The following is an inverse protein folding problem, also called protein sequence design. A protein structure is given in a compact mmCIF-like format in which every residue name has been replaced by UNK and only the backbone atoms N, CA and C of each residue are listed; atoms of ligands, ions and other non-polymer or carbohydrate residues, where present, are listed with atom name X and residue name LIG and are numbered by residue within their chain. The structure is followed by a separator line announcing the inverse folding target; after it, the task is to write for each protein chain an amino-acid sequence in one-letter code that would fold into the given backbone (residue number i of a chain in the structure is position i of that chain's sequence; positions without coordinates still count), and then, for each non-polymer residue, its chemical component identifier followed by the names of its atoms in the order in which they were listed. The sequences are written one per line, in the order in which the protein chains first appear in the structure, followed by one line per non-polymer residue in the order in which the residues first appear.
data_IF_680677536917
#
_entry.id   IF_680677536917
#
_cell.length_a   1.000
_cell.length_b   1.000
_cell.length_c   1.000
_cell.angle_alpha   90.00
_cell.angle_beta   90.00
_cell.angle_gamma   90.00
#
_symmetry.space_group_name_H-M   'P 1'
#
loop_
_entity.id
_entity.type
_entity.pdbx_description
1 polymer ?
#
# COMPACT_ATOMS: atom_id res chain seq x y z
N UNK A 1 3.94 -1.12 30.48
CA UNK A 1 4.37 -0.88 29.21
C UNK A 1 5.76 -2.13 28.69
N UNK A 2 6.35 -2.90 29.32
CA UNK A 2 6.96 -4.08 28.45
C UNK A 2 6.09 -5.07 28.57
N UNK A 3 4.81 -5.29 29.39
CA UNK A 3 3.90 -6.37 29.11
C UNK A 3 3.20 -6.29 28.25
N UNK A 4 2.86 -5.25 27.74
CA UNK A 4 1.77 -4.86 26.70
C UNK A 4 3.04 -5.16 25.48
N UNK A 5 4.10 -4.72 25.27
CA UNK A 5 4.98 -4.58 24.31
C UNK A 5 5.09 -6.24 24.10
N UNK A 6 5.47 -6.96 25.03
CA UNK A 6 5.89 -8.80 24.94
C UNK A 6 4.95 -9.56 24.74
N UNK A 7 3.46 -8.54 24.93
CA UNK A 7 2.29 -9.40 24.24
C UNK A 7 2.30 -9.23 22.79
N UNK A 8 1.96 -7.74 22.49
CA UNK A 8 2.15 -7.24 21.15
C UNK A 8 3.54 -8.05 20.23
N UNK A 9 4.44 -8.04 21.07
CA UNK A 9 5.43 -9.13 19.79
C UNK A 9 5.63 -10.78 19.77
N UNK A 10 4.80 -11.29 20.77
CA UNK A 10 3.92 -12.52 20.81
C UNK A 10 3.47 -12.90 20.01
N UNK A 11 2.15 -11.70 19.61
CA UNK A 11 1.18 -11.84 18.60
C UNK A 11 1.77 -11.69 17.43
N UNK A 12 2.82 -10.73 17.08
CA UNK A 12 3.35 -10.63 15.92
C UNK A 12 4.30 -11.79 15.67
N UNK A 13 4.53 -12.35 16.34
CA UNK A 13 5.44 -13.81 16.03
C UNK A 13 4.99 -14.63 15.21
N UNK A 14 3.99 -15.30 16.01
CA UNK A 14 2.71 -15.91 16.02
C UNK A 14 2.18 -15.86 14.48
N UNK A 15 1.98 -14.61 14.03
CA UNK A 15 1.00 -14.22 12.59
C UNK A 15 2.27 -14.00 11.81
N UNK A 16 3.00 -13.67 12.18
CA UNK A 16 4.07 -13.52 10.73
C UNK A 16 5.27 -14.61 10.69
N UNK A 17 5.40 -15.41 11.66
CA UNK A 17 6.22 -16.37 11.30
C UNK A 17 5.75 -17.75 10.48
N UNK A 18 4.49 -17.79 10.74
CA UNK A 18 3.28 -18.98 10.19
C UNK A 18 2.59 -18.64 9.30
N UNK A 19 1.20 -17.77 9.60
CA UNK A 19 0.02 -17.81 9.26
C UNK A 19 0.29 -17.01 7.92
N UNK A 20 0.45 -15.62 8.01
CA UNK A 20 0.47 -14.73 6.56
C UNK A 20 1.45 -14.99 5.94
N UNK A 21 2.83 -15.26 5.80
CA UNK A 21 3.48 -15.85 4.88
C UNK A 21 3.40 -17.05 4.18
N UNK A 22 2.21 -18.05 4.83
CA UNK A 22 1.73 -19.15 4.15
C UNK A 22 0.71 -18.67 3.05
N UNK A 23 -0.56 -17.86 4.09
CA UNK A 23 -1.39 -17.29 3.38
C UNK A 23 -1.63 -16.49 2.17
N UNK A 24 -0.26 -15.11 2.25
CA UNK A 24 -0.05 -14.42 1.16
C UNK A 24 0.21 -15.54 0.22
N UNK A 25 1.18 -16.14 0.32
CA UNK A 25 2.52 -16.90 -0.54
C UNK A 25 1.45 -17.82 -1.67
N UNK A 26 0.72 -18.47 -0.77
CA UNK A 26 -0.41 -19.15 -1.01
C UNK A 26 -1.38 -18.78 -2.01
N UNK A 27 -2.08 -17.79 -1.34
CA UNK A 27 -3.26 -17.03 -2.36
C UNK A 27 -2.57 -16.25 -3.57
N UNK A 28 -1.09 -15.44 -3.48
CA UNK A 28 -0.56 -14.94 -4.52
C UNK A 28 -0.17 -16.04 -5.44
N UNK A 29 0.22 -16.90 -5.37
CA UNK A 29 0.52 -18.06 -6.31
C UNK A 29 -1.12 -18.63 -7.02
N UNK A 30 -1.70 -18.98 -5.96
CA UNK A 30 -2.98 -19.57 -6.37
C UNK A 30 -3.69 -18.61 -7.64
N UNK A 31 -3.91 -17.12 -6.71
CA UNK A 31 -4.30 -16.24 -7.70
C UNK A 31 -3.80 -15.81 -9.05
N UNK A 32 -2.09 -16.06 -9.31
CA UNK A 32 -1.06 -16.04 -10.38
C UNK A 32 -1.52 -17.25 -11.10
N UNK A 33 -1.44 -17.97 -10.60
CA UNK A 33 -1.72 -19.67 -11.80
C UNK A 33 -3.49 -19.67 -12.87
N UNK A 34 -4.33 -18.89 -11.64
CA UNK A 34 -5.58 -19.19 -12.25
C UNK A 34 -5.88 -18.21 -12.95
N UNK A 35 -5.70 -16.65 -12.88
CA UNK A 35 -5.63 -15.80 -13.55
C UNK A 35 -4.56 -15.87 -14.64
N UNK A 36 -3.80 -16.90 -14.68
CA UNK A 36 -2.76 -17.01 -16.30
C UNK A 36 -2.25 -16.34 -15.77
N UNK A 37 -1.40 -15.68 -14.75
CA UNK A 37 -0.39 -14.39 -14.98
C UNK A 37 -0.38 -13.27 -15.69
N UNK A 38 -1.75 -12.72 -15.26
CA UNK A 38 -2.45 -11.96 -15.28
C UNK A 38 -1.65 -10.37 -15.25
N UNK A 39 -1.08 -10.27 -14.04
CA UNK A 39 0.21 -9.44 -13.94
C UNK A 39 1.00 -8.84 -14.84
N UNK A 40 1.61 -10.39 -15.60
CA UNK A 40 2.78 -10.17 -16.35
C UNK A 40 2.02 -10.18 -17.78
N UNK A 41 1.32 -10.52 -18.20
CA UNK A 41 0.57 -11.05 -19.52
C UNK A 41 0.28 -9.23 -20.25
N UNK A 42 -0.28 -8.48 -18.73
CA UNK A 42 -1.65 -7.41 -18.48
C UNK A 42 -0.82 -6.15 -19.27
N UNK A 43 0.75 -6.13 -18.65
CA UNK A 43 1.27 -4.56 -18.10
C UNK A 43 1.10 -3.90 -19.25
N UNK A 44 1.10 -4.41 -20.97
CA UNK A 44 0.92 -3.24 -21.81
C UNK A 44 -0.57 -2.37 -21.24
N UNK A 45 -1.49 -3.08 -21.01
CA UNK A 45 -3.05 -3.13 -21.43
C UNK A 45 -3.00 -1.62 -19.61
N UNK A 46 -2.20 -2.15 -18.31
CA UNK A 46 -2.34 -1.71 -17.10
C UNK A 46 -1.88 -0.13 -17.28
N UNK A 47 -0.67 0.19 -18.01
CA UNK A 47 -0.27 1.54 -18.18
C UNK A 47 -1.19 1.94 -19.56
N UNK A 48 -1.36 1.09 -20.58
CA UNK A 48 -2.72 1.91 -21.65
C UNK A 48 -3.51 2.81 -20.38
N UNK A 49 -4.31 1.38 -19.35
CA UNK A 49 -5.43 2.03 -18.74
C UNK A 49 -5.17 3.38 -17.72
N UNK A 50 -4.11 4.08 -17.08
CA UNK A 50 -3.57 5.21 -16.50
C UNK A 50 -4.25 6.49 -17.64
N UNK A 51 -4.12 6.07 -18.83
CA UNK A 51 -4.46 7.40 -19.72
C UNK A 51 -6.22 7.32 -20.03
N UNK A 52 -6.98 5.65 -19.67
CA UNK A 52 -8.42 5.99 -19.91
C UNK A 52 -9.16 7.09 -19.14
N UNK A 53 -9.56 7.87 -19.35
CA UNK A 53 -10.55 8.83 -19.03
C UNK A 53 -11.80 7.92 -18.45
N UNK A 54 -12.53 8.60 -17.81
CA UNK A 54 -13.73 8.15 -17.34
C UNK A 54 -14.99 8.65 -17.99
N UNK A 55 -15.43 7.75 -18.78
CA UNK A 55 -16.59 8.31 -19.71
C UNK A 55 -17.37 9.37 -19.46
N UNK A 56 -17.32 10.25 -20.13
CA UNK A 56 -18.17 11.41 -19.63
C UNK A 56 -19.61 11.26 -19.21
N UNK A 57 -19.45 10.93 -17.36
CA UNK A 57 -20.91 10.84 -17.08
C UNK A 57 -22.08 11.83 -17.07
N UNK A 58 -22.84 11.76 -17.20
CA UNK A 58 -24.29 12.38 -17.43
C UNK A 58 -23.91 13.55 -16.74
N UNK A 59 -24.20 14.86 -17.66
CA UNK A 59 -23.71 16.60 -17.00
C UNK A 59 -24.06 16.53 -15.95
N UNK A 60 -23.00 17.07 -14.67
CA UNK A 60 -23.31 17.43 -13.52
C UNK A 60 -22.61 16.23 -12.46
N UNK A 61 -22.50 15.09 -13.10
CA UNK A 61 -21.54 14.22 -11.49
C UNK A 61 -20.23 14.63 -11.87
N UNK A 62 -19.30 14.87 -10.75
CA UNK A 62 -18.41 14.25 -10.23
C UNK A 62 -17.88 12.72 -10.53
N UNK A 63 -17.21 12.13 -11.52
CA UNK A 63 -16.56 11.44 -11.42
C UNK A 63 -15.19 11.25 -11.19
N UNK A 64 -14.99 10.20 -9.79
CA UNK A 64 -13.40 9.67 -10.00
C UNK A 64 -12.94 9.27 -10.99
N UNK A 65 -11.71 9.82 -11.80
CA UNK A 65 -11.25 8.65 -12.84
C UNK A 65 -10.44 7.81 -12.60
N UNK A 66 -9.54 6.52 -13.59
CA UNK A 66 -9.06 5.67 -13.00
C UNK A 66 -7.94 6.00 -12.41
N UNK A 67 -7.14 7.23 -13.01
CA UNK A 67 -6.34 8.35 -12.69
C UNK A 67 -5.98 8.36 -11.34
N UNK A 68 -6.80 9.11 -11.26
CA UNK A 68 -7.54 9.34 -9.82
C UNK A 68 -7.53 8.82 -8.26
N UNK A 69 -8.35 7.29 -9.01
CA UNK A 69 -8.31 6.32 -8.24
C UNK A 69 -6.77 5.87 -7.99
N UNK A 70 -6.16 5.37 -8.87
CA UNK A 70 -4.67 5.14 -8.76
C UNK A 70 -4.14 6.47 -8.13
N UNK A 71 -3.96 7.31 -8.07
CA UNK A 71 -3.13 8.77 -7.49
C UNK A 71 -3.35 8.11 -6.11
N UNK A 72 -4.66 8.22 -5.26
CA UNK A 72 -4.65 8.07 -4.40
C UNK A 72 -4.77 6.91 -3.58
N UNK A 73 -4.30 5.43 -4.29
CA UNK A 73 -4.32 4.44 -3.86
C UNK A 73 -2.52 3.80 -3.72
N UNK A 74 -2.00 4.98 -4.45
CA UNK A 74 -0.12 5.13 -4.76
C UNK A 74 -0.22 5.78 -3.51
N UNK A 75 -0.68 6.81 -3.25
CA UNK A 75 -0.92 8.15 -1.93
C UNK A 75 -0.45 7.02 -0.78
N UNK A 76 -1.54 6.28 -0.75
CA UNK A 76 -1.04 5.61 0.72
C UNK A 76 -0.21 4.50 0.70
N UNK A 77 0.39 4.16 -0.33
CA UNK A 77 1.27 2.69 -0.49
C UNK A 77 2.77 3.60 -0.35
N UNK A 78 2.50 4.60 -1.40
CA UNK A 78 4.10 5.28 -1.29
C UNK A 78 4.32 6.22 0.19
N UNK A 79 4.76 6.04 1.11
CA UNK A 79 5.10 6.66 2.04
C UNK A 79 6.20 5.89 3.64
N UNK A 80 6.01 5.85 4.04
CA UNK A 80 7.31 5.08 5.25
C UNK A 80 7.49 4.06 4.43
N UNK A 81 6.36 2.96 4.19
CA UNK A 81 7.18 1.80 3.80
C UNK A 81 8.44 1.92 2.74
N UNK A 82 8.26 2.76 1.92
CA UNK A 82 9.20 2.60 0.72
C UNK A 82 10.70 3.58 1.24
N UNK A 83 10.49 4.38 2.05
CA UNK A 83 11.94 4.69 3.00
C UNK A 83 12.59 3.93 3.84
N UNK A 84 11.54 4.29 5.22
CA UNK A 84 11.82 3.28 6.69
C UNK A 84 11.52 2.27 6.69
N UNK A 85 10.64 1.59 5.90
CA UNK A 85 10.20 0.52 5.39
C UNK A 85 11.14 -0.75 5.16
N UNK A 86 11.91 0.00 3.71
CA UNK A 86 13.08 -0.74 2.81
C UNK A 86 14.19 -0.81 3.97
N UNK A 87 14.51 0.60 4.36
CA UNK A 87 15.68 0.51 5.39
C UNK A 87 15.74 -0.12 6.77
N UNK A 88 14.67 -0.78 7.25
CA UNK A 88 13.98 -0.76 8.27
C UNK A 88 14.18 -3.18 7.93
N UNK A 89 13.85 -3.05 6.62
CA UNK A 89 13.86 -4.61 5.75
C UNK A 89 15.59 -4.95 5.84
N UNK A 90 16.19 -4.20 5.59
CA UNK A 90 17.60 -4.14 4.87
C UNK A 90 18.75 -4.10 6.11
N UNK A 91 18.17 -3.50 6.97
CA UNK A 91 18.91 -3.14 8.95
C UNK A 91 18.54 -4.85 9.65
N UNK A 92 17.23 -5.23 9.53
CA UNK A 92 17.14 -6.50 10.42
C UNK A 92 17.14 -7.82 9.43
N UNK A 93 17.01 -7.72 7.82
CA UNK A 93 16.83 -9.38 7.63
C UNK A 93 17.96 -9.13 6.77
N UNK A 94 18.80 -7.81 6.60
CA UNK A 94 19.90 -8.18 5.45
C UNK A 94 19.71 -7.54 4.16
N UNK A 95 20.30 -7.74 3.39
CA UNK A 95 20.29 -7.47 1.72
C UNK A 95 19.21 -8.06 0.85
N UNK A 96 19.14 -9.35 1.72
CA UNK A 96 18.55 -10.70 1.03
C UNK A 96 17.01 -10.14 0.62
N UNK A 97 16.30 -9.66 1.99
CA UNK A 97 15.05 -8.99 2.41
C UNK A 97 14.68 -8.37 1.14
N UNK A 98 15.70 -7.58 -0.01
CA UNK A 98 14.86 -7.05 -0.93
C UNK A 98 14.00 -7.65 -2.19
N UNK A 99 15.01 -9.53 -2.08
CA UNK A 99 14.94 -9.90 -3.14
C UNK A 99 13.16 -10.73 -2.59
N UNK A 100 12.92 -10.71 -1.44
CA UNK A 100 11.48 -11.06 -0.57
C UNK A 100 10.93 -9.99 -1.37
N UNK A 101 10.76 -8.89 -0.88
CA UNK A 101 9.90 -7.80 -0.88
C UNK A 101 9.46 -7.76 -2.81
N UNK A 102 10.81 -8.11 -3.67
CA UNK A 102 10.37 -8.16 -5.22
C UNK A 102 9.37 -9.28 -5.46
N UNK A 103 9.73 -10.56 -4.90
CA UNK A 103 8.99 -11.66 -4.93
C UNK A 103 7.57 -11.77 -4.36
N UNK A 104 7.29 -10.89 -3.37
CA UNK A 104 5.88 -10.94 -2.95
C UNK A 104 4.95 -9.49 -3.73
N UNK A 105 6.01 -8.70 -4.16
CA UNK A 105 5.35 -7.62 -4.70
C UNK A 105 4.84 -8.41 -6.17
N UNK A 106 6.07 -9.28 -7.31
CA UNK A 106 5.76 -9.83 -8.20
C UNK A 106 4.26 -10.85 -8.04
N UNK A 107 4.07 -11.49 -6.97
CA UNK A 107 3.15 -12.18 -6.65
C UNK A 107 1.77 -11.87 -6.46
N UNK A 108 1.73 -10.99 -5.44
CA UNK A 108 0.69 -10.50 -4.46
C UNK A 108 0.19 -9.27 -5.50
N UNK A 109 0.77 -8.61 -6.87
CA UNK A 109 -0.37 -7.98 -7.69
C UNK A 109 -1.65 -8.51 -8.52
N UNK A 110 -1.19 -10.11 -8.28
CA UNK A 110 -1.96 -11.04 -8.29
C UNK A 110 -3.67 -10.66 -7.45
N UNK A 111 -3.04 -10.56 -5.84
CA UNK A 111 -4.27 -10.25 -5.19
C UNK A 111 -4.81 -8.86 -5.18
N UNK A 112 -3.55 -7.99 -5.69
CA UNK A 112 -4.26 -6.52 -5.82
C UNK A 112 -4.83 -6.68 -7.24
N UNK A 113 -5.45 -7.44 -7.91
CA UNK A 113 -5.92 -7.63 -9.07
C UNK A 113 -7.44 -8.07 -8.77
N UNK A 114 -7.26 -9.11 -8.15
CA UNK A 114 -8.32 -9.84 -7.57
C UNK A 114 -9.20 -8.92 -6.43
N UNK A 115 -9.25 -8.64 -5.71
CA UNK A 115 -9.37 -7.48 -4.23
C UNK A 115 -10.54 -6.36 -5.09
N UNK A 116 -9.39 -5.77 -6.29
CA UNK A 116 -9.67 -4.72 -6.69
C UNK A 116 -10.68 -4.73 -7.76
N UNK A 117 -10.71 -5.55 -8.54
CA UNK A 117 -11.77 -6.44 -9.46
C UNK A 117 -13.02 -6.55 -8.96
N UNK A 118 -13.27 -7.26 -7.47
CA UNK A 118 -14.39 -7.15 -6.23
C UNK A 118 -14.94 -5.99 -6.10
N UNK A 119 -13.85 -5.22 -5.68
CA UNK A 119 -14.40 -4.25 -4.88
C UNK A 119 -15.13 -3.49 -6.23
N UNK A 120 -14.90 -3.80 -7.27
CA UNK A 120 -15.64 -2.91 -8.66
C UNK A 120 -17.09 -3.21 -8.51
N UNK A 121 -16.90 -4.76 -8.36
CA UNK A 121 -18.11 -5.68 -8.93
C UNK A 121 -19.23 -5.15 -8.10
N UNK A 122 -18.92 -5.22 -6.73
CA UNK A 122 -19.60 -5.10 -5.54
C UNK A 122 -19.37 -3.47 -4.95
N UNK A 123 -19.16 -2.44 -5.82
CA UNK A 123 -19.52 -1.13 -5.48
C UNK A 123 -20.89 -0.75 -5.68
N UNK A 124 -21.40 0.24 -4.70
CA UNK A 124 -22.62 1.03 -4.42
C UNK A 124 -22.45 2.34 -4.92
N UNK A 125 -23.46 3.27 -5.30
CA UNK A 125 -23.70 4.76 -5.45
C UNK A 125 -23.66 5.07 -4.18
N UNK A 126 -22.68 5.93 -3.93
CA UNK A 126 -23.00 6.85 -2.60
C UNK A 126 -23.11 8.18 -3.26
N UNK A 127 -23.29 9.16 -2.33
CA UNK A 127 -23.39 10.64 -2.49
C UNK A 127 -22.79 11.15 -3.69
N UNK A 128 -21.41 11.39 -3.65
CA UNK A 128 -20.39 12.04 -3.95
C UNK A 128 -19.62 11.23 -5.50
N UNK A 129 -20.07 10.05 -5.21
CA UNK A 129 -19.27 8.81 -5.92
C UNK A 129 -19.74 7.60 -5.24
N UNK A 130 -18.85 6.71 -5.98
CA UNK A 130 -19.49 5.06 -5.85
C UNK A 130 -18.58 5.01 -4.66
N UNK A 131 -19.04 3.89 -3.78
CA UNK A 131 -18.23 3.52 -2.75
C UNK A 131 -18.40 2.15 -2.84
N UNK A 132 -17.47 1.30 -1.83
CA UNK A 132 -16.85 -0.06 -1.92
C UNK A 132 -15.82 -0.54 -1.27
N UNK A 133 -15.36 -1.76 -1.24
CA UNK A 133 -14.19 -2.34 -0.95
C UNK A 133 -14.71 -3.51 -0.35
N UNK A 134 -13.48 -4.37 0.68
CA UNK A 134 -14.11 -5.47 1.12
C UNK A 134 -15.06 -5.54 2.36
N UNK A 135 -15.60 -4.35 2.59
CA UNK A 135 -16.44 -4.98 3.69
C UNK A 135 -17.90 -5.33 2.73
N UNK A 136 -17.97 -4.61 1.54
CA UNK A 136 -19.04 -4.41 0.35
C UNK A 136 -19.30 -6.12 0.02
N UNK A 137 -17.88 -6.51 -0.70
CA UNK A 137 -17.71 -8.05 -1.40
C UNK A 137 -18.00 -8.95 -0.35
N UNK A 138 -17.81 -8.34 1.13
CA UNK A 138 -18.03 -9.92 1.92
C UNK A 138 -19.65 -9.32 2.40
N UNK A 139 -20.37 -8.51 2.34
CA UNK A 139 -21.93 -8.60 2.47
C UNK A 139 -22.61 -8.68 1.37
N UNK A 140 -22.18 -8.35 0.45
CA UNK A 140 -23.11 -9.00 -1.29
C UNK A 140 -22.63 -9.83 -1.81
N UNK A 141 -21.37 -10.31 -1.73
CA UNK A 141 -20.48 -11.19 -2.28
C UNK A 141 -20.73 -12.95 -1.56
N UNK A 142 -20.58 -12.57 -0.19
CA UNK A 142 -20.58 -13.67 0.94
C UNK A 142 -21.91 -13.82 1.48
N UNK A 143 -22.67 -12.95 1.36
CA UNK A 143 -23.73 -13.01 2.56
C UNK A 143 -23.39 -12.60 4.20
N UNK A 144 -22.23 -12.23 4.40
CA UNK A 144 -21.13 -12.28 5.94
C UNK A 144 -21.70 -10.74 6.17
N UNK A 145 -22.59 -10.47 6.71
CA UNK A 145 -22.15 -8.82 7.32
C UNK A 145 -21.21 -8.63 8.23
N UNK A 146 -21.16 -9.78 9.24
CA UNK A 146 -20.72 -9.95 10.37
C UNK A 146 -19.14 -9.88 10.07
N UNK A 147 -18.47 -10.45 9.03
CA UNK A 147 -17.15 -10.22 8.53
C UNK A 147 -17.12 -8.94 7.79
N UNK A 148 -17.95 -8.27 6.85
CA UNK A 148 -17.93 -7.27 6.29
C UNK A 148 -17.13 -5.89 7.38
N UNK A 149 -18.20 -6.18 8.59
CA UNK A 149 -18.33 -4.70 9.84
C UNK A 149 -16.70 -5.62 10.18
N UNK A 150 -16.18 -6.59 11.10
CA UNK A 150 -14.87 -7.23 11.42
C UNK A 150 -14.01 -6.43 10.43
N UNK A 151 -13.51 -6.32 9.56
CA UNK A 151 -13.16 -5.99 8.55
C UNK A 151 -13.12 -4.54 8.25
N UNK A 152 -14.15 -3.72 8.53
CA UNK A 152 -14.45 -2.36 8.77
C UNK A 152 -13.61 -1.66 10.17
N UNK A 153 -14.04 -2.61 10.88
CA UNK A 153 -13.27 -1.69 12.33
C UNK A 153 -12.10 -2.17 12.30
N UNK A 154 -11.44 -3.08 11.97
CA UNK A 154 -9.76 -3.47 11.27
C UNK A 154 -9.43 -2.33 10.66
N UNK A 155 -9.93 -2.24 9.36
CA UNK A 155 -9.28 -1.22 8.64
C UNK A 155 -9.39 0.20 9.33
N UNK A 156 -10.24 0.32 10.20
CA UNK A 156 -10.30 1.61 10.58
C UNK A 156 -9.45 2.16 11.31
N UNK A 157 -8.81 0.96 12.52
CA UNK A 157 -7.94 0.42 13.30
C UNK A 157 -6.48 0.68 12.76
N UNK A 158 -6.31 -0.11 11.84
CA UNK A 158 -4.92 -0.02 10.90
C UNK A 158 -4.54 1.41 10.31
N UNK A 159 -5.59 1.78 9.20
CA UNK A 159 -4.85 2.36 8.61
C UNK A 159 -5.04 3.85 9.36
N UNK A 160 -6.41 3.88 10.00
CA UNK A 160 -6.83 5.34 10.74
C UNK A 160 -5.99 5.77 11.77
N UNK A 161 -5.21 4.49 12.56
CA UNK A 161 -4.41 4.99 13.77
C UNK A 161 -3.12 4.52 13.47
N UNK A 162 -2.97 2.93 13.74
CA UNK A 162 -1.72 2.49 13.16
C UNK A 162 -0.53 2.95 12.56
N UNK A 163 -1.00 2.81 11.18
CA UNK A 163 -0.11 3.21 10.04
C UNK A 163 0.23 4.77 9.85
N UNK A 164 -1.03 5.47 10.55
CA UNK A 164 -1.31 7.02 10.47
C UNK A 164 0.34 7.48 11.90
N UNK A 165 0.29 6.51 12.69
CA UNK A 165 1.38 6.58 13.66
C UNK A 165 2.73 6.89 13.56
N UNK A 166 2.72 5.19 12.21
CA UNK A 166 4.12 5.00 12.07
C UNK A 166 4.50 6.21 10.82
N UNK A 167 3.70 6.79 10.11
CA UNK A 167 3.70 8.04 9.09
C UNK A 167 4.53 9.21 9.71
N UNK A 168 3.67 9.34 10.39
CA UNK A 168 4.02 10.48 11.75
C UNK A 168 5.29 10.87 12.24
N UNK A 169 5.46 9.61 12.85
CA UNK A 169 6.88 9.07 13.64
C UNK A 169 7.75 9.51 12.78
N UNK A 170 7.58 8.62 11.66
CA UNK A 170 8.55 8.66 10.83
C UNK A 170 9.25 10.12 10.15
N UNK A 171 8.29 10.61 9.61
CA UNK A 171 8.23 12.32 9.43
C UNK A 171 9.01 13.17 10.83
N UNK A 172 8.38 12.72 11.78
CA UNK A 172 9.21 13.19 12.91
C UNK A 172 10.74 13.16 13.22
N UNK A 173 10.93 11.75 12.94
CA UNK A 173 12.48 11.16 13.19
C UNK A 173 13.36 12.04 12.02
N UNK A 174 13.16 11.82 10.84
CA UNK A 174 13.87 12.36 9.44
C UNK A 174 14.14 14.24 10.19
N UNK A 175 13.17 14.93 10.51
CA UNK A 175 12.83 15.87 10.70
C UNK A 175 14.00 16.41 11.57
N UNK A 176 13.83 15.87 12.44
CA UNK A 176 14.61 15.85 14.08
C UNK A 176 15.93 15.47 13.46
N UNK A 177 16.53 14.36 12.48
CA UNK A 177 18.01 13.97 12.19
C UNK A 177 18.36 15.32 11.14
N UNK A 178 17.65 15.68 10.12
CA UNK A 178 17.74 16.97 9.37
C UNK A 178 18.45 18.00 9.90
N UNK A 179 17.32 18.55 10.95
CA UNK A 179 17.23 20.36 11.49
C UNK A 179 17.32 20.11 13.05
N UNK A 180 17.60 19.10 13.49
CA UNK A 180 16.91 19.28 15.21
C UNK A 180 15.92 19.61 15.50
N UNK A 181 14.71 19.25 14.99
CA UNK A 181 13.68 19.86 15.14
C UNK A 181 12.81 19.20 16.48
N UNK A 182 12.45 19.23 17.52
CA UNK A 182 11.74 17.98 18.37
C UNK A 182 10.71 18.03 17.70
N UNK A 183 10.52 16.69 18.41
CA UNK A 183 8.99 15.71 17.84
C UNK A 183 7.84 16.47 17.90
N UNK A 184 7.30 16.58 19.01
CA UNK A 184 5.94 18.25 19.80
C UNK A 184 5.71 18.84 18.57
N UNK A 185 6.45 19.66 18.46
CA UNK A 185 6.36 20.91 17.65
C UNK A 185 6.37 20.02 16.07
N UNK A 186 6.71 19.47 15.22
CA UNK A 186 6.48 18.73 14.36
C UNK A 186 4.80 17.79 14.25
N UNK A 187 5.06 16.93 15.23
CA UNK A 187 3.75 16.26 15.38
C UNK A 187 2.22 17.26 15.32
N UNK A 188 2.26 18.47 16.09
CA UNK A 188 1.20 19.56 16.72
C UNK A 188 1.18 20.27 14.85
N UNK A 189 1.73 20.60 13.99
CA UNK A 189 1.80 21.11 13.00
C UNK A 189 1.18 20.24 11.80
N UNK A 190 1.82 18.58 11.87
CA UNK A 190 0.98 17.31 11.11
C UNK A 190 -0.08 17.31 11.49
N UNK A 191 -0.44 17.42 12.77
CA UNK A 191 -2.30 17.41 13.23
C UNK A 191 -3.08 18.09 12.92
N UNK A 192 -2.66 19.19 13.17
CA UNK A 192 -3.42 20.51 12.45
C UNK A 192 -3.60 20.32 10.87
N UNK A 193 -2.69 19.74 10.20
CA UNK A 193 -2.36 19.96 8.45
C UNK A 193 -3.57 18.63 8.19
N UNK A 194 -3.33 17.69 8.47
CA UNK A 194 -3.92 16.76 8.91
C UNK A 194 -5.41 17.07 8.78
N UNK A 195 -5.98 17.33 9.74
CA UNK A 195 -7.13 18.34 10.47
C UNK A 195 -7.84 18.57 9.23
N UNK A 196 -6.93 20.02 8.94
CA UNK A 196 -7.52 20.88 7.65
C UNK A 196 -7.56 20.16 6.33
N UNK A 197 -7.24 19.39 6.25
CA UNK A 197 -7.39 18.73 4.85
C UNK A 197 -8.63 17.20 4.84
N UNK A 198 -8.48 16.60 5.85
CA UNK A 198 -9.69 15.70 5.84
C UNK A 198 -10.96 15.94 6.24
N UNK A 199 -10.88 16.99 6.62
CA UNK A 199 -12.45 18.07 7.01
C UNK A 199 -12.94 17.94 5.23
N UNK A 200 -11.89 18.18 4.16
CA UNK A 200 -11.88 18.23 2.83
C UNK A 200 -12.59 17.22 2.33
N UNK A 201 -13.20 15.91 3.02
CA UNK A 201 -13.47 15.04 1.73
C UNK A 201 -12.73 14.21 0.82
N UNK A 202 -13.60 13.24 0.17
CA UNK A 202 -12.33 12.29 -0.92
C UNK A 202 -11.96 13.32 -2.37
N UNK A 203 -12.61 14.32 -2.84
CA UNK A 203 -12.43 14.93 -3.96
C UNK A 203 -11.67 15.96 -3.83
N UNK A 204 -11.08 16.53 -2.19
CA UNK A 204 -9.86 17.59 -2.19
C UNK A 204 -8.92 16.29 -2.24
N UNK A 205 -9.30 15.24 -1.83
CA UNK A 205 -8.02 13.97 -1.16
C UNK A 205 -7.51 13.73 -2.47
N UNK A 206 -8.62 12.95 -3.49
CA UNK A 206 -8.06 12.94 -4.90
C UNK A 206 -7.48 14.06 -5.60
N UNK A 207 -7.68 14.85 -5.52
CA UNK A 207 -6.93 16.33 -6.13
C UNK A 207 -5.13 16.67 -5.54
N UNK A 208 -5.76 16.61 -4.49
CA UNK A 208 -4.06 16.78 -3.90
C UNK A 208 -3.22 15.42 -4.16
N UNK A 209 -3.75 14.23 -3.63
CA UNK A 209 -3.10 13.05 -4.55
C UNK A 209 -2.48 13.25 -5.92
N UNK A 210 -3.64 13.31 -7.06
CA UNK A 210 -3.11 13.61 -8.26
C UNK A 210 -2.40 14.88 -8.62
N UNK A 211 -1.49 15.52 -7.56
CA UNK A 211 -0.22 15.92 -8.02
C UNK A 211 0.38 15.67 -7.46
N UNK A 212 0.33 15.71 -6.03
CA UNK A 212 1.65 15.36 -4.98
C UNK A 212 2.58 13.80 -5.35
N UNK A 213 1.64 13.52 -5.60
CA UNK A 213 2.60 11.92 -5.62
C UNK A 213 3.14 12.01 -6.73
N UNK A 214 2.53 11.93 -8.31
CA UNK A 214 3.70 11.50 -9.06
C UNK A 214 4.69 12.71 -9.37
N UNK A 215 4.71 13.93 -8.90
CA UNK A 215 5.59 15.26 -8.84
C UNK A 215 6.98 14.10 -7.78
N UNK A 216 6.48 13.99 -6.37
CA UNK A 216 7.16 13.54 -5.33
C UNK A 216 8.17 12.27 -5.92
N UNK A 217 7.05 11.05 -6.47
CA UNK A 217 7.84 9.82 -6.91
C UNK A 217 8.65 10.29 -8.31
N UNK A 218 8.29 10.89 -9.36
CA UNK A 218 9.39 11.11 -10.45
C UNK A 218 10.53 11.64 -9.51
N UNK A 219 10.66 12.90 -9.06
CA UNK A 219 11.82 13.14 -8.25
C UNK A 219 12.66 12.56 -7.67
N UNK A 220 11.59 11.40 -6.74
CA UNK A 220 12.35 10.40 -5.86
C UNK A 220 13.51 9.37 -7.15
N UNK A 221 12.56 8.81 -7.92
CA UNK A 221 13.28 8.28 -9.16
C UNK A 221 14.44 8.83 -9.98
N UNK A 222 14.02 9.84 -10.37
CA UNK A 222 15.28 10.52 -10.85
C UNK A 222 16.66 10.77 -10.11
N UNK A 223 16.22 10.99 -8.67
CA UNK A 223 17.68 11.36 -7.79
C UNK A 223 18.29 9.66 -7.87
N UNK A 224 17.01 8.42 -7.57
CA UNK A 224 17.69 6.95 -7.51
C UNK A 224 18.59 6.83 -9.06
N UNK A 225 17.96 7.06 -9.81
CA UNK A 225 18.71 6.53 -11.22
C UNK A 225 20.27 7.33 -11.13
N UNK A 226 19.66 8.59 -10.62
CA UNK A 226 21.40 9.52 -10.75
C UNK A 226 22.49 8.29 -10.07
N UNK A 227 22.05 8.20 -8.73
CA UNK A 227 23.07 7.25 -8.06
C UNK A 227 23.00 5.94 -8.65
N UNK A 228 22.36 5.25 -9.36
CA UNK A 228 22.62 4.32 -10.43
C UNK A 228 23.35 4.57 -11.12
N UNK A 229 23.55 5.44 -11.67
CA UNK A 229 24.43 5.40 -12.97
C UNK A 229 25.83 5.97 -12.33
N UNK A 230 25.67 7.03 -11.63
CA UNK A 230 26.73 6.96 -11.11
C UNK A 230 27.84 5.81 -11.17
N UNK A 231 26.77 4.88 -10.06
CA UNK A 231 27.55 3.46 -9.40
C UNK A 231 26.82 2.40 -9.90
N UNK A 232 27.24 2.38 -11.64
CA UNK A 232 26.80 1.09 -12.11
C UNK A 232 27.69 -0.11 -12.51
N UNK A 233 28.84 0.40 -12.36
CA UNK A 233 29.97 -0.76 -12.32
C UNK A 233 29.87 -1.90 -11.13
N UNK A 234 29.26 -1.20 -10.06
CA UNK A 234 28.89 -1.74 -8.71
C UNK A 234 27.79 -2.05 -8.95
N UNK A 235 26.51 -2.12 -9.87
CA UNK A 235 25.20 -3.06 -9.34
C UNK A 235 25.09 -4.32 -9.71
N UNK A 236 25.91 -5.07 -10.62
CA UNK A 236 26.41 -6.29 -10.62
C UNK A 236 26.68 -6.93 -9.27
N UNK A 237 27.79 -6.38 -8.39
CA UNK A 237 27.86 -6.99 -7.08
C UNK A 237 26.64 -6.16 -5.56
N UNK A 238 25.89 -6.01 -6.31
CA UNK A 238 24.94 -5.25 -5.66
C UNK A 238 23.65 -6.88 -5.65
N UNK A 239 23.46 -6.86 -6.74
CA UNK A 239 22.25 -7.38 -7.15
C UNK A 239 22.88 -9.25 -6.48
N UNK A 240 24.08 -9.45 -6.95
CA UNK A 240 25.14 -10.55 -6.33
C UNK A 240 24.40 -10.45 -5.06
N UNK A 241 24.94 -9.63 -3.69
CA UNK A 241 24.79 -9.25 -2.43
C UNK A 241 23.05 -9.70 -2.10
N UNK A 242 22.33 -9.10 -2.77
CA UNK A 242 20.71 -9.63 -2.78
C UNK A 242 20.62 -10.82 -2.78
N UNK A 243 20.76 -11.50 -4.18
CA UNK A 243 20.32 -12.83 -3.91
C UNK A 243 21.17 -13.51 -2.94
N UNK A 244 22.70 -13.74 -2.69
CA UNK A 244 23.22 -14.60 -2.78
C UNK A 244 23.15 -14.43 -0.74
N UNK A 245 22.62 -13.46 0.00
CA UNK A 245 21.61 -13.32 1.14
C UNK A 245 20.24 -13.57 1.59
N UNK A 246 19.83 -13.32 0.11
CA UNK A 246 18.63 -14.26 0.39
C UNK A 246 18.38 -15.77 0.41
N UNK A 247 18.95 -16.62 -0.16
CA UNK A 247 19.36 -18.22 -0.51
C UNK A 247 19.98 -18.34 0.59
N UNK A 248 20.96 -17.61 1.56
CA UNK A 248 22.19 -17.97 2.60
C UNK A 248 23.23 -19.01 2.12
N UNK A 249 24.00 -18.45 0.56
CA UNK A 249 24.84 -18.94 0.20
C UNK A 249 26.07 -18.28 0.60
N UNK A 250 26.02 -17.06 1.22
CA UNK A 250 26.79 -16.49 1.80
C UNK A 250 26.67 -16.11 3.14
N UNK A 251 27.39 -16.26 4.50
CA UNK A 251 27.00 -15.84 5.68
C UNK A 251 26.65 -14.23 5.63
N UNK A 252 25.26 -14.08 6.25
CA UNK A 252 24.70 -13.25 5.50
C UNK A 252 25.29 -12.09 6.92
N UNK A 253 25.25 -11.02 5.93
CA UNK A 253 25.59 -9.53 6.98
C UNK A 253 24.10 -9.17 7.62
N UNK A 254 24.23 -9.10 8.80
CA UNK A 254 23.07 -8.52 9.36
C UNK A 254 21.72 -9.94 9.46
N UNK A 255 21.86 -10.78 9.33
CA UNK A 255 20.62 -11.64 9.35
C UNK A 255 20.58 -12.89 8.40
N UNK A 256 19.77 -13.97 9.55
CA UNK A 256 19.34 -15.05 8.85
C UNK A 256 18.65 -15.55 7.65
N UNK A 257 18.28 -16.44 6.80
CA UNK A 257 17.59 -16.30 5.58
C UNK A 257 16.37 -16.09 6.26
N UNK A 258 15.77 -16.88 7.07
CA UNK A 258 14.01 -17.32 7.88
C UNK A 258 14.06 -15.28 8.19
N UNK A 259 15.07 -14.89 8.54
CA UNK A 259 14.74 -12.69 9.04
C UNK A 259 14.72 -12.01 7.73
N UNK A 260 14.87 -12.33 6.56
CA UNK A 260 15.28 -11.82 5.37
C UNK A 260 14.42 -11.96 4.97
N UNK A 261 12.97 -13.04 4.50
CA UNK A 261 12.86 -13.58 4.12
C UNK A 261 11.10 -13.10 4.90
N UNK A 262 11.19 -13.46 6.93
CA UNK A 262 9.83 -12.31 7.01
C UNK A 262 10.20 -11.10 6.74
N UNK A 263 11.31 -10.13 7.25
CA UNK A 263 11.56 -8.84 7.29
C UNK A 263 10.93 -8.25 5.29
N UNK A 264 11.46 -9.43 4.19
CA UNK A 264 11.16 -8.84 3.10
C UNK A 264 10.02 -8.51 2.67
N UNK A 265 9.11 -9.84 3.31
CA UNK A 265 7.26 -10.13 3.22
C UNK A 265 6.93 -8.97 3.93
N UNK A 266 7.04 -9.10 5.24
CA UNK A 266 6.27 -7.76 6.01
C UNK A 266 6.76 -6.10 5.86
N UNK A 267 7.41 -6.15 5.65
CA UNK A 267 7.90 -4.56 5.26
C UNK A 267 7.16 -4.46 3.58
N UNK A 268 7.48 -5.14 2.56
CA UNK A 268 6.59 -5.41 0.92
C UNK A 268 5.22 -5.57 0.89
N UNK A 269 4.80 -5.99 1.82
CA UNK A 269 2.67 -5.67 2.43
C UNK A 269 2.68 -4.54 3.02
N UNK A 270 3.73 -3.80 3.92
CA UNK A 270 3.31 -2.87 4.54
C UNK A 270 3.57 -1.67 3.51
N UNK A 271 4.20 -1.90 2.39
CA UNK A 271 4.69 -1.20 1.28
C UNK A 271 3.34 -0.72 0.04
N UNK A 272 3.31 -2.12 0.15
CA UNK A 272 2.02 -2.19 -1.73
C UNK A 272 0.82 -2.78 -1.52
N UNK A 273 0.62 -3.01 0.23
CA UNK A 273 -0.68 -3.19 0.51
C UNK A 273 -1.54 -4.02 -0.37
N UNK A 274 -1.08 -4.90 -0.84
CA UNK A 274 -1.41 -6.25 -1.79
C UNK A 274 -2.19 -7.39 -1.17
N UNK A 275 -3.21 -7.70 -1.48
CA UNK A 275 -4.10 -8.58 -0.29
C UNK A 275 -4.60 -8.03 0.90
N UNK A 276 -4.32 -6.53 1.64
CA UNK A 276 -4.48 -6.39 3.12
C UNK A 276 -5.86 -5.82 2.65
N UNK A 277 -6.58 -5.40 1.25
CA UNK A 277 -8.01 -4.76 1.15
C UNK A 277 -8.03 -3.48 1.49
N UNK A 278 -7.13 -2.64 1.23
CA UNK A 278 -7.02 -1.34 1.51
C UNK A 278 -7.56 -0.34 0.17
N UNK A 279 -6.49 -0.73 -1.00
CA UNK A 279 -6.62 0.21 -1.92
C UNK A 279 -8.11 -0.65 -2.85
N UNK A 280 -8.90 -1.53 -2.76
CA UNK A 280 -9.80 -2.15 -2.92
C UNK A 280 -11.13 -0.60 -2.55
N UNK A 281 -10.75 -0.38 -1.59
CA UNK A 281 -11.78 0.84 -1.47
C UNK A 281 -11.70 2.11 -1.96
N UNK A 282 -10.59 2.32 -2.55
CA UNK A 282 -10.56 3.54 -3.79
C UNK A 282 -10.58 2.78 -5.59
N UNK A 283 -10.53 1.88 -5.45
CA UNK A 283 -10.45 1.21 -6.74
C UNK A 283 -12.32 1.49 -7.01
N UNK A 284 -12.92 1.06 -6.15
CA UNK A 284 -14.63 1.05 -6.06
C UNK A 284 -15.17 1.98 -6.71
N UNK A 285 -14.00 3.53 -6.32
CA UNK A 285 -14.84 5.04 -6.70
C UNK A 285 -14.71 5.33 -8.00
N UNK A 286 -13.51 4.41 -8.41
CA UNK A 286 -14.05 5.08 -9.91
C UNK A 286 -14.87 4.55 -10.94
N UNK A 287 -14.81 5.55 -11.99
CA UNK A 287 -15.91 5.55 -12.84
C UNK A 287 -15.15 4.76 -14.13
N UNK A 288 -15.50 3.46 -14.19
CA UNK A 288 -14.87 2.52 -15.45
C UNK A 288 -15.95 1.49 -15.97
N UNK A 289 -15.72 1.27 -17.01
CA UNK A 289 -16.48 0.36 -17.86
C UNK A 289 -16.60 -0.92 -18.03
N UNK A 290 -15.45 -1.43 -17.25
CA UNK A 290 -15.52 -3.08 -16.76
C UNK A 290 -14.78 -3.01 -15.23
N UNK A 291 -15.45 -3.67 -14.51
CA UNK A 291 -14.15 -4.16 -12.89
C UNK A 291 -12.75 -4.43 -12.98
N UNK A 292 -12.52 -5.17 -14.22
CA UNK A 292 -11.23 -5.66 -14.65
C UNK A 292 -10.08 -4.56 -14.46
N UNK A 293 -10.58 -3.36 -15.45
CA UNK A 293 -9.94 -2.35 -15.55
C UNK A 293 -9.12 -1.63 -14.25
N UNK A 294 -9.73 -1.64 -12.82
CA UNK A 294 -9.18 -1.09 -11.82
C UNK A 294 -8.58 -2.33 -11.19
N UNK A 295 -8.92 -3.17 -11.35
CA UNK A 295 -7.93 -4.83 -11.00
C UNK A 295 -6.84 -4.44 -11.66
N UNK A 296 -6.41 -4.56 -12.82
CA UNK A 296 -5.02 -4.06 -13.56
C UNK A 296 -4.53 -2.73 -12.99
N UNK A 297 -4.93 -1.80 -12.74
CA UNK A 297 -4.36 -0.66 -12.37
C UNK A 297 -3.96 -0.95 -11.17
N UNK A 298 -4.78 -1.52 -10.43
CA UNK A 298 -3.86 -1.88 -8.65
C UNK A 298 -3.17 -2.73 -8.62
N UNK A 299 -2.95 -3.47 -9.56
CA UNK A 299 -1.31 -4.77 -10.09
C UNK A 299 -0.69 -3.81 -10.11
N UNK A 300 -0.65 -2.83 -10.89
CA UNK A 300 0.53 -1.78 -11.90
C UNK A 300 0.77 -1.26 -10.37
N UNK A 301 -0.05 -0.73 -9.36
CA UNK A 301 0.31 0.28 -8.09
C UNK A 301 1.02 -0.72 -7.89
N UNK A 302 1.15 -2.15 -6.90
CA UNK A 302 2.23 -3.14 -6.45
C UNK A 302 3.54 -2.67 -6.67
N UNK A 303 3.56 -2.86 -8.54
CA UNK A 303 4.72 -2.65 -9.51
C UNK A 303 5.57 -1.48 -9.20
N UNK A 304 4.60 0.00 -9.52
CA UNK A 304 5.06 0.98 -8.82
C UNK A 304 6.23 1.19 -7.56
N UNK A 305 5.03 0.71 -6.60
CA UNK A 305 5.48 0.90 -5.61
C UNK A 305 6.77 0.03 -5.00
N UNK A 306 6.85 -1.25 -5.41
CA UNK A 306 7.73 -2.08 -4.85
C UNK A 306 8.93 -2.07 -5.34
N UNK A 307 8.68 -2.85 -6.87
CA UNK A 307 9.80 -2.69 -7.63
C UNK A 307 10.26 -2.01 -8.39
N UNK A 308 10.08 -0.33 -8.35
CA UNK A 308 10.63 0.72 -8.71
C UNK A 308 11.27 1.43 -7.44
N UNK A 309 9.84 2.02 -6.54
CA UNK A 309 10.17 3.05 -5.62
C UNK A 309 10.83 2.38 -4.03
N UNK A 310 10.80 1.18 -3.75
CA UNK A 310 11.50 0.73 -2.63
C UNK A 310 12.87 -0.15 -3.21
N UNK A 311 12.61 -0.40 -4.68
CA UNK A 311 14.21 -0.29 -5.34
C UNK A 311 15.18 0.33 -5.20
N UNK A 312 14.62 1.53 -5.37
CA UNK A 312 15.55 3.06 -5.68
C UNK A 312 15.77 3.05 -4.22
N UNK A 313 15.29 3.35 -3.06
CA UNK A 313 15.90 3.07 -1.75
C UNK A 313 17.02 1.91 -1.12
N UNK A 314 16.23 0.39 -1.84
CA UNK A 314 17.08 -0.80 -1.62
C UNK A 314 18.86 -0.16 -2.17
N UNK A 315 18.96 0.17 -3.46
CA UNK A 315 20.22 0.56 -3.99
C UNK A 315 20.67 1.82 -3.33
N UNK A 316 20.09 2.59 -2.84
CA UNK A 316 20.95 3.99 -2.57
C UNK A 316 21.03 3.05 -1.12
N UNK A 317 20.93 2.69 -0.42
CA UNK A 317 21.10 1.92 0.50
C UNK A 317 22.26 0.90 0.73
N UNK A 318 22.41 0.34 -0.21
CA UNK A 318 23.67 -0.97 -0.91
C UNK A 318 24.95 -0.19 -1.29
N UNK A 319 24.46 0.96 -2.18
CA UNK A 319 25.71 1.62 -2.90
C UNK A 319 26.31 2.50 -1.42
N UNK A 320 25.78 3.01 -0.89
CA UNK A 320 26.11 4.19 0.39
C UNK A 320 27.53 3.71 1.14
N UNK A 321 27.36 2.00 1.23
CA UNK A 321 28.17 1.36 2.24
C UNK A 321 28.17 1.91 3.85
N UNK A 322 26.80 1.89 4.01
CA UNK A 322 26.25 2.14 5.39
C UNK A 322 26.20 0.90 6.28
N UNK A 323 26.37 1.54 7.53
CA UNK A 323 26.69 0.11 8.69
C UNK A 323 24.88 -0.70 8.38
N UNK A 324 25.06 -2.13 8.15
CA UNK A 324 23.78 -3.03 8.27
C UNK A 324 24.02 -3.47 9.51
N UNK A 325 24.23 -3.18 10.70
CA UNK A 325 24.32 -4.29 11.90
C UNK A 325 23.51 -3.63 12.57
N UNK A 326 22.22 -2.86 12.08
CA UNK A 326 21.08 -2.68 12.96
C UNK A 326 21.07 -1.68 14.06
N UNK A 327 22.48 -1.06 13.98
CA UNK A 327 22.88 -0.26 14.69
C UNK A 327 22.27 1.06 14.46
N UNK A 328 21.66 1.60 13.16
CA UNK A 328 21.11 2.08 12.56
C UNK A 328 19.62 1.70 11.43
N UNK A 329 18.91 2.48 12.18
CA UNK A 329 17.62 1.83 11.49
C UNK A 329 16.24 2.98 10.51
N UNK A 330 15.45 2.36 10.11
CA UNK A 330 14.32 3.41 9.78
C UNK A 330 14.88 4.08 8.69
N UNK A 331 13.95 5.28 9.12
CA UNK A 331 14.49 6.18 8.04
C UNK A 331 15.90 7.12 8.24
N UNK A 332 16.38 7.05 9.62
CA UNK A 332 17.52 7.43 9.68
C UNK A 332 18.89 6.83 8.56
N UNK A 333 18.38 5.58 8.84
CA UNK A 333 19.31 4.86 7.98
C UNK A 333 19.62 4.84 6.45
N UNK A 334 18.57 5.90 5.93
CA UNK A 334 18.09 5.83 4.14
C UNK A 334 18.59 7.72 4.71
N UNK A 335 18.60 8.46 5.39
CA UNK A 335 19.23 9.72 5.75
C UNK A 335 20.95 9.55 5.31
N UNK A 336 21.43 8.74 6.43
CA UNK A 336 23.15 8.26 6.16
C UNK A 336 23.30 7.80 4.95
N UNK A 337 22.60 6.91 4.31
CA UNK A 337 22.63 6.38 2.97
C UNK A 337 23.03 6.94 2.12
N UNK A 338 21.67 8.07 1.84
CA UNK A 338 21.57 9.36 1.27
C UNK A 338 22.93 10.09 0.88
N UNK A 339 22.83 10.69 1.99
CA UNK A 339 24.07 11.41 2.87
C UNK A 339 25.32 11.06 2.47
N UNK A 340 25.73 9.71 2.34
CA UNK A 340 27.20 9.04 1.92
C UNK A 340 27.14 9.64 0.47
N UNK A 341 26.38 9.22 -0.23
CA UNK A 341 26.09 9.48 -1.58
C UNK A 341 26.52 10.83 -2.38
N UNK A 342 25.22 11.69 -1.53
CA UNK A 342 25.39 13.53 -2.54
C UNK A 342 25.71 14.18 -1.37
N UNK A 343 26.41 14.00 0.29
CA UNK A 343 26.91 15.00 1.13
C UNK A 343 25.38 15.72 2.03
N UNK A 344 25.91 16.01 3.14
CA UNK A 344 24.94 16.66 3.90
C UNK A 344 23.25 17.15 2.97
N UNK A 345 23.02 17.47 2.14
CA UNK A 345 22.36 17.56 1.10
C UNK A 345 20.94 15.87 1.38
N UNK A 346 21.51 14.77 1.37
CA UNK A 346 20.79 13.81 1.39
C UNK A 346 19.93 13.78 2.19
N UNK A 347 20.44 14.07 3.79
CA UNK A 347 19.46 14.17 4.88
C UNK A 347 18.21 14.99 4.92
N UNK A 348 18.68 16.38 4.31
CA UNK A 348 17.45 17.41 3.95
C UNK A 348 16.52 16.56 2.95
N UNK A 349 17.10 16.21 1.95
CA UNK A 349 16.33 15.59 0.71
C UNK A 349 15.27 14.56 1.41
N UNK A 350 16.13 13.92 2.15
CA UNK A 350 14.79 12.53 2.66
C UNK A 350 14.14 13.02 3.50
N UNK A 351 14.51 14.04 4.64
CA UNK A 351 13.21 14.86 5.10
C UNK A 351 12.26 15.50 4.88
N UNK A 352 12.27 16.20 3.55
CA UNK A 352 11.58 16.65 2.57
C UNK A 352 10.76 15.61 1.88
N UNK A 353 11.33 14.54 1.38
CA UNK A 353 10.83 13.38 0.29
C UNK A 353 9.42 13.06 1.47
N UNK A 354 9.93 12.01 2.52
CA UNK A 354 8.99 11.83 3.76
C UNK A 354 8.23 12.71 4.13
N UNK A 355 8.31 13.69 4.31
CA UNK A 355 6.97 14.79 4.59
C UNK A 355 6.31 14.74 3.66
N UNK A 356 6.64 14.57 2.11
CA UNK A 356 5.63 14.57 1.11
C UNK A 356 4.92 13.39 1.26
N UNK A 357 5.85 12.15 1.17
CA UNK A 357 5.38 10.56 1.05
C UNK A 357 4.46 10.18 2.21
N UNK A 358 5.07 10.64 3.55
CA UNK A 358 4.26 10.03 4.41
C UNK A 358 2.98 11.11 4.76
N UNK A 359 3.01 12.43 4.43
CA UNK A 359 2.03 12.73 4.80
C UNK A 359 0.97 12.59 3.87
N UNK A 360 0.96 12.46 2.65
CA UNK A 360 0.15 11.65 1.42
C UNK A 360 -0.33 10.36 2.12
N UNK A 361 0.15 9.75 2.32
CA UNK A 361 -0.35 8.53 2.89
C UNK A 361 -1.28 8.65 4.53
N UNK A 362 -0.85 9.38 5.47
CA UNK A 362 -2.10 9.83 6.30
C UNK A 362 -3.19 10.27 5.44
N UNK A 363 -3.01 10.80 4.42
CA UNK A 363 -4.25 11.36 4.30
C UNK A 363 -5.15 10.30 3.57
N UNK A 364 -4.12 9.06 2.80
CA UNK A 364 -4.90 8.10 1.75
C UNK A 364 -5.74 6.89 2.79
N UNK A 365 -4.35 7.21 4.20
CA UNK A 365 -5.08 6.02 4.80
C UNK A 365 -6.54 6.47 5.80
N UNK A 366 -6.70 8.27 5.94
CA UNK A 366 -7.48 8.24 6.32
C UNK A 366 -8.99 7.61 5.78
N UNK A 367 -8.62 8.44 4.58
CA UNK A 367 -9.77 7.54 3.57
C UNK A 367 -10.29 6.13 3.35
N UNK A 368 -9.28 5.31 3.76
CA UNK A 368 -9.75 3.97 4.22
C UNK A 368 -10.73 3.56 4.98
N UNK A 369 -9.89 4.07 6.15
CA UNK A 369 -10.93 4.32 7.34
C UNK A 369 -12.38 4.96 7.48
N UNK A 370 -12.48 6.02 6.82
CA UNK A 370 -13.61 7.15 6.95
C UNK A 370 -14.42 6.35 5.97
N UNK A 371 -14.45 5.77 5.08
CA UNK A 371 -15.21 4.52 3.95
C UNK A 371 -15.55 3.04 4.88
N UNK A 372 -15.01 3.05 5.64
CA UNK A 372 -15.27 1.78 6.45
C UNK A 372 -16.17 2.04 7.74
N UNK A 373 -15.90 3.34 8.61
CA UNK A 373 -16.67 3.92 8.98
C UNK A 373 -18.33 3.78 8.83
N UNK A 374 -18.04 4.38 7.39
CA UNK A 374 -19.62 4.88 6.25
C UNK A 374 -19.97 3.44 6.43
N UNK A 375 -19.89 2.32 6.52
CA UNK A 375 -20.00 1.00 5.92
C UNK A 375 -20.74 0.88 7.17
N UNK A 376 -19.97 0.78 8.49
CA UNK A 376 -21.01 0.67 9.92
C UNK A 376 -22.21 1.52 10.19
N UNK A 377 -21.71 3.18 10.00
CA UNK A 377 -22.88 3.56 10.45
C UNK A 377 -22.47 5.06 9.15
N UNK A 378 -23.66 5.94 9.34
CA UNK A 378 -24.29 7.12 8.53
C UNK A 378 -23.95 8.19 9.28
N UNK A 379 -24.06 7.84 11.23
CA UNK A 379 -23.80 8.92 11.74
C UNK A 379 -23.35 10.21 11.73
N UNK A 380 -23.25 11.37 11.51
CA UNK A 380 -22.47 12.21 11.11
C UNK A 380 -21.34 12.37 12.67
N UNK A 381 -22.22 12.55 13.54
CA UNK A 381 -21.23 12.11 15.09
C UNK A 381 -20.48 11.28 15.28
N UNK A 382 -20.19 9.99 14.43
CA UNK A 382 -19.43 9.12 15.00
C UNK A 382 -18.37 9.65 13.55
N UNK A 383 -18.23 9.75 12.23
CA UNK A 383 -17.37 10.11 11.67
C UNK A 383 -16.86 11.54 12.24
N UNK A 384 -17.22 12.64 12.46
CA UNK A 384 -16.97 14.00 13.49
C UNK A 384 -15.65 13.19 14.66
N UNK A 385 -15.74 11.93 15.55
CA UNK A 385 -15.51 11.34 16.73
C UNK A 385 -13.73 10.88 16.33
N UNK A 386 -14.72 10.15 15.01
CA UNK A 386 -13.32 9.57 14.39
C UNK A 386 -12.07 10.45 13.61
N UNK A 387 -12.67 11.35 12.89
CA UNK A 387 -11.16 12.36 12.70
C UNK A 387 -10.95 12.98 13.81
N UNK A 388 -11.01 13.60 14.59
CA UNK A 388 -10.45 13.56 15.63
C UNK A 388 -9.79 12.77 16.21
N UNK A 389 -9.90 11.45 16.70
CA UNK A 389 -8.82 10.37 16.75
C UNK A 389 -8.04 10.11 16.48
N UNK A 390 -8.26 9.88 14.50
CA UNK A 390 -7.06 10.36 13.75
C UNK A 390 -6.17 11.16 13.96
N UNK A 391 -6.41 12.27 13.80
CA UNK A 391 -5.60 13.98 14.13
C UNK A 391 -5.08 13.61 15.69
N UNK A 392 -5.50 12.61 16.73
CA UNK A 392 -5.07 12.56 17.61
C UNK A 392 -3.89 10.97 17.63
N UNK A 393 -4.42 10.27 17.00
CA UNK A 393 -2.98 9.31 16.79
C UNK A 393 -2.10 10.17 15.49
N UNK A 394 -2.16 10.60 14.94
CA UNK A 394 -0.86 11.02 14.48
C UNK A 394 0.00 12.30 15.59
N UNK A 395 -0.75 12.52 15.95
CA UNK A 395 -0.06 13.46 17.93
C UNK A 395 0.59 12.28 18.57
N UNK A 396 -0.21 11.14 18.63
CA UNK A 396 0.17 10.00 19.39
C UNK A 396 2.12 9.83 19.02
N UNK A 397 1.42 9.09 17.35
CA UNK A 397 2.86 8.76 16.76
C UNK A 397 4.01 9.64 16.50
N UNK A 398 3.83 10.90 16.91
CA UNK A 398 5.06 12.29 17.00
C UNK A 398 5.65 11.31 18.09
N UNK A 399 5.02 11.29 19.26
CA UNK A 399 5.61 10.98 20.53
C UNK A 399 6.30 9.61 20.78
N UNK A 400 5.47 8.57 20.43
CA UNK A 400 5.79 7.35 20.24
C UNK A 400 7.16 7.09 19.65
N UNK A 401 7.59 5.60 20.94
CA UNK A 401 8.84 5.24 20.27
C UNK A 401 8.73 4.26 18.50
N UNK A 402 9.54 4.32 18.05
CA UNK A 402 9.47 3.47 16.52
C UNK A 402 9.24 2.69 16.52
N UNK A 403 9.92 1.55 17.79
CA UNK A 403 9.30 -0.17 18.05
C UNK A 403 7.77 -0.35 18.31
N UNK A 404 7.39 0.57 19.22
CA UNK A 404 5.66 0.39 19.77
C UNK A 404 5.12 0.99 18.36
N UNK A 405 5.55 1.71 17.42
CA UNK A 405 4.50 2.25 16.30
C UNK A 405 4.62 1.13 15.23
N UNK A 406 5.42 0.71 14.88
CA UNK A 406 6.14 -0.58 13.86
C UNK A 406 5.05 -1.67 14.34
N UNK A 407 4.99 -2.10 15.65
CA UNK A 407 4.71 -3.55 16.26
C UNK A 407 2.72 -3.26 16.43
N UNK A 408 2.61 -2.22 16.68
CA UNK A 408 1.23 -2.00 16.32
C UNK A 408 0.62 -1.76 15.03
N UNK A 409 1.52 -1.56 14.26
CA UNK A 409 1.01 -1.10 12.47
C UNK A 409 0.58 -2.74 12.04
N UNK A 410 2.01 -3.69 12.63
CA UNK A 410 2.23 -5.08 12.19
C UNK A 410 1.28 -6.11 12.60
N UNK A 411 0.89 -5.83 13.87
CA UNK A 411 -0.72 -6.96 14.28
C UNK A 411 -1.76 -6.45 13.60
N UNK A 412 -1.79 -5.05 13.83
CA UNK A 412 -3.37 -4.56 13.43
C UNK A 412 -3.33 -5.19 11.55
N UNK A 413 -2.50 -5.29 10.80
CA UNK A 413 -2.09 -5.23 9.17
C UNK A 413 -2.50 -6.65 9.09
N UNK A 414 -1.72 -7.67 10.13
CA UNK A 414 -2.04 -9.08 9.84
C UNK A 414 -3.69 -9.46 10.06
N UNK A 415 -4.09 -9.01 11.65
CA UNK A 415 -5.44 -9.54 11.23
C UNK A 415 -6.13 -9.00 10.39
N UNK A 416 -6.21 -7.74 9.74
CA UNK A 416 -6.99 -7.21 8.42
C UNK A 416 -6.83 -8.05 7.48
N UNK A 417 -5.07 -8.58 7.09
CA UNK A 417 -5.27 -9.64 5.50
C UNK A 417 -5.87 -10.50 5.79
N UNK A 418 -5.42 -11.29 7.07
CA UNK A 418 -6.20 -12.64 7.31
C UNK A 418 -7.53 -12.83 6.82
N UNK A 419 -8.64 -11.90 7.30
CA UNK A 419 -10.24 -11.60 7.28
C UNK A 419 -10.14 -10.92 5.31
N UNK A 420 -9.52 -10.74 4.92
CA UNK A 420 -9.32 -9.88 3.33
C UNK A 420 -9.15 -11.06 2.48
N UNK A 421 -8.26 -12.18 3.03
CA UNK A 421 -7.38 -13.07 1.90
C UNK A 421 -8.65 -14.43 1.90
N UNK A 422 -9.19 -14.48 2.83
CA UNK A 422 -10.34 -15.45 3.67
C UNK A 422 -11.30 -15.08 2.00
N UNK A 423 -11.59 -13.89 2.46
CA UNK A 423 -12.91 -13.38 1.40
C UNK A 423 -12.79 -13.11 0.14
N UNK A 424 -11.41 -12.57 -0.56
CA UNK A 424 -11.26 -12.87 -1.64
C UNK A 424 -10.84 -14.23 -2.54
N UNK A 425 -10.46 -15.11 -1.51
CA UNK A 425 -9.99 -16.60 -2.20
C UNK A 425 -11.62 -17.56 -2.45
N UNK A 426 -12.21 -16.95 -1.59
CA UNK A 426 -13.88 -17.95 -1.42
C UNK A 426 -14.26 -17.07 -2.72
N UNK A 427 -14.34 -15.64 -2.85
CA UNK A 427 -15.02 -14.92 -4.06
C UNK A 427 -14.07 -14.58 -5.44
N UNK A 428 -12.60 -15.17 -5.43
CA UNK A 428 -11.87 -15.46 -6.74
C UNK A 428 -12.38 -15.55 -8.08
N UNK A 429 -13.31 -16.75 -8.10
CA UNK A 429 -13.65 -17.18 -8.83
C UNK A 429 -14.46 -16.42 -9.56
N UNK A 430 -15.13 -15.43 -9.25
CA UNK A 430 -15.75 -14.15 -9.68
C UNK A 430 -14.59 -13.24 -10.91
N UNK A 431 -14.00 -12.53 -10.17
CA UNK A 431 -12.87 -12.61 -10.99
C UNK A 431 -12.19 -12.99 -11.65
N UNK A 432 -11.89 -13.96 -11.77
CA UNK A 432 -11.62 -14.74 -12.71
C UNK A 432 -12.43 -14.82 -13.92
N UNK A 433 -13.92 -15.23 -13.70
CA UNK A 433 -14.86 -14.81 -15.01
C UNK A 433 -14.66 -13.43 -15.30
N UNK A 434 -14.70 -12.29 -14.97
CA UNK A 434 -14.39 -11.45 -14.92
C UNK A 434 -13.70 -11.48 -16.22
N UNK A 435 -12.25 -11.38 -15.81
CA UNK A 435 -11.52 -11.15 -16.38
C UNK A 435 -11.56 -12.11 -17.84
N UNK A 436 -11.96 -13.12 -17.80
CA UNK A 436 -12.29 -13.81 -18.88
C UNK A 436 -12.90 -13.18 -20.28
N UNK A 437 -14.20 -12.61 -19.37
CA UNK A 437 -15.07 -11.99 -20.40
C UNK A 437 -14.05 -10.42 -21.04
N UNK A 438 -13.30 -9.86 -19.86
CA UNK A 438 -12.71 -8.90 -20.65
C UNK A 438 -11.78 -9.26 -21.59
N UNK A 439 -11.14 -10.32 -21.87
CA UNK A 439 -9.89 -10.90 -22.38
C UNK A 439 -10.54 -11.32 -23.93
N UNK A 440 -11.53 -12.12 -23.38
CA UNK A 440 -12.70 -12.04 -24.97
C UNK A 440 -12.92 -10.94 -25.64
N UNK A 441 -13.47 -9.64 -25.22
CA UNK A 441 -13.87 -8.66 -26.02
C UNK A 441 -12.45 -7.92 -26.56
N UNK A 442 -11.41 -8.20 -25.51
CA UNK A 442 -9.92 -7.61 -26.62
C UNK A 442 -9.33 -8.24 -27.51
N UNK A 443 -9.77 -9.67 -27.43
CA UNK A 443 -9.47 -10.43 -28.64
C UNK A 443 -10.14 -10.53 -29.70
N UNK A 444 -11.59 -10.17 -29.67
CA UNK A 444 -12.22 -9.14 -30.91
C UNK A 444 -12.16 -8.28 -31.27
N UNK A 445 -10.72 -7.07 -31.04
CA UNK A 445 -10.61 -5.91 -31.18
C UNK A 445 -11.86 -4.85 -30.55
N UNK A 446 -11.74 -5.03 -29.50
CA UNK A 446 -12.73 -3.81 -28.80
C UNK A 446 -11.57 -3.31 -27.55
N UNK A 447 -11.17 -2.32 -28.09
CA UNK A 447 -10.38 -1.06 -27.57
C UNK A 447 -11.03 -0.92 -26.45
N UNK A 448 -12.12 -1.19 -25.91
CA UNK A 448 -12.54 -0.70 -23.92
C UNK A 448 -13.62 -1.20 -23.92
N UNK A 449 -13.30 -2.61 -23.40
CA UNK A 449 -13.83 -3.40 -23.05
C UNK A 449 -15.43 -2.69 -22.21
N UNK A 450 -16.89 -3.72 -22.14
CA UNK A 450 -17.45 -2.99 -21.45
C UNK A 450 -18.66 -4.20 -20.79
N UNK A 451 -18.55 -4.50 -19.65
CA UNK A 451 -19.41 -5.31 -18.53
C UNK A 451 -20.55 -5.31 -18.68
N UNK A 452 -21.27 -6.52 -19.55
CA UNK A 452 -22.66 -6.53 -18.92
C UNK A 452 -23.07 -7.54 -18.31
N UNK A 453 -23.92 -7.43 -17.32
CA UNK A 453 -23.87 -8.16 -16.01
C UNK A 453 -24.96 -9.48 -16.67
N UNK A 454 -25.39 -9.09 -17.87
CA UNK A 454 -26.79 -10.19 -17.95
C UNK A 454 -25.59 -11.52 -18.89
N UNK A 455 -24.66 -11.29 -19.43
CA UNK A 455 -23.95 -12.31 -20.32
C UNK A 455 -23.24 -13.17 -19.26
N UNK A 456 -22.72 -13.02 -17.50
CA UNK A 456 -22.16 -13.33 -16.80
C UNK A 456 -23.69 -14.39 -15.82
N UNK A 457 -24.14 -15.11 -15.77
CA UNK A 457 -25.40 -15.55 -15.01
C UNK A 457 -25.59 -15.44 -13.96
N UNK A 458 -23.96 -16.06 -13.34
CA UNK A 458 -23.47 -16.01 -12.01
C UNK A 458 -23.69 -14.84 -11.20
N UNK A 459 -23.55 -13.40 -12.17
CA UNK A 459 -23.26 -12.24 -11.59
C UNK A 459 -24.40 -10.98 -12.03
N UNK A 460 -25.53 -11.77 -12.22
CA UNK A 460 -26.34 -11.33 -12.68
C UNK A 460 -27.11 -10.08 -11.54
N UNK A 461 -27.50 -10.69 -10.63
CA UNK A 461 -28.11 -10.04 -9.01
C UNK A 461 -27.19 -10.05 -8.48
N UNK A 462 -25.49 -10.19 -8.31
CA UNK A 462 -24.60 -9.36 -7.62
C UNK A 462 -24.31 -7.90 -7.55
N UNK A 463 -24.59 -7.62 -9.11
CA UNK A 463 -23.68 -6.52 -9.79
C UNK A 463 -24.66 -5.22 -9.44
N UNK A 464 -24.75 -4.40 -8.66
CA UNK A 464 -26.04 -3.71 -8.68
C UNK A 464 -25.64 -2.26 -9.47
N UNK A 465 -24.73 -1.94 -9.50
CA UNK A 465 -24.14 -1.00 -10.40
C UNK A 465 -23.70 -1.09 -11.67
N UNK A 466 -24.24 -2.41 -12.47
CA UNK A 466 -23.83 -2.45 -13.88
C UNK A 466 -24.96 -2.85 -14.63
#
# INVERSE_FOLDING_TARGET
MELLNNWINGVNDILWSYILIIMLLGCAVWFTIKSRFVQFRMIGEMIRLLGDSAGKGEKGEKHISSFQAFAVSLASRVGTGNLAGVATAVAIGGPGSVFWMWLIALLGSSSAFVESTLAQLYKEKGKDSFIGGPAYYMLHGLGLRWMGVLFAVLISITFGFAFNSVQSNTICAAWEGAFGIDHAWIGAILTVLTLIVIFGGIQRIARVSSIVVPVMALGYIALALGIVLFNITRLPAVIETILSNAFGWEQAIGGSVGAALMQGIKRGLFSNEAGMGSAPNVAATAHVSHPVKQGLIQALGVFTDTLIICTCTAFIILFSGAPLDGSINGVQLTQQALSNEVGSIGSTFVALAILLFAFSSIIGNYYYGEANIRFITSKRNVLFIYRILVGGMVMFGALASLDLAWSLADVTMGLMTICNLIAISLLSRQAFLLLQDYVAQKKTGIKSPVFDKNKIPELKDKAQCW
#
